data_IF_058789660478
#
_entry.id   IF_058789660478
#
_cell.length_a   1.000
_cell.length_b   1.000
_cell.length_c   1.000
_cell.angle_alpha   90.00
_cell.angle_beta   90.00
_cell.angle_gamma   90.00
#
_symmetry.space_group_name_H-M   'P 1'
#
loop_
_entity.id
_entity.type
_entity.pdbx_description
1 polymer ?
#
# COMPACT_ATOMS: atom_id res chain seq x y z
N UNK A 1 -9.27 -6.67 20.74
CA UNK A 1 -8.52 -6.77 21.75
C UNK A 1 -7.96 -8.23 21.19
N UNK A 2 -7.64 -8.70 21.13
CA UNK A 2 -6.85 -10.39 20.61
C UNK A 2 -6.61 -10.28 19.10
N UNK A 3 -6.88 -9.21 18.37
CA UNK A 3 -6.89 -9.67 17.17
C UNK A 3 -5.51 -9.56 16.76
N UNK A 4 -5.02 -10.57 15.76
CA UNK A 4 -3.35 -10.23 15.06
C UNK A 4 -3.01 -9.12 14.55
N UNK A 5 -1.84 -8.95 15.70
CA UNK A 5 -1.54 -7.30 15.19
C UNK A 5 -1.34 -7.02 13.25
N UNK A 6 -2.01 -5.87 12.70
CA UNK A 6 -2.00 -5.18 11.51
C UNK A 6 -3.30 -5.65 11.07
N UNK A 7 -4.29 -6.89 10.85
CA UNK A 7 -5.16 -7.00 10.76
C UNK A 7 -6.05 -6.48 10.37
N UNK A 8 -6.44 -5.11 11.80
CA UNK A 8 -7.13 -4.40 11.60
C UNK A 8 -6.66 -2.79 10.98
N UNK A 9 -5.37 -2.79 11.16
CA UNK A 9 -4.83 -1.64 10.65
C UNK A 9 -4.96 -1.74 9.41
N UNK A 10 -4.42 -2.63 8.25
CA UNK A 10 -4.63 -2.37 7.04
C UNK A 10 -5.84 -1.78 6.52
N UNK A 11 -6.57 -2.49 6.80
CA UNK A 11 -8.32 -2.07 6.55
C UNK A 11 -8.69 -0.83 6.87
N UNK A 12 -8.11 0.01 8.08
CA UNK A 12 -8.18 1.04 8.76
C UNK A 12 -7.76 1.71 7.73
N UNK A 13 -6.31 2.35 7.46
CA UNK A 13 -5.19 2.41 6.59
C UNK A 13 -5.74 2.95 5.78
N UNK A 14 -6.43 1.89 5.15
CA UNK A 14 -7.10 2.19 3.61
C UNK A 14 -8.30 2.92 3.32
N UNK A 15 -9.30 2.70 4.83
CA UNK A 15 -10.61 3.54 4.49
C UNK A 15 -10.39 4.80 5.05
N UNK A 16 -9.02 5.33 5.69
CA UNK A 16 -8.95 6.07 6.03
C UNK A 16 -8.05 6.98 4.96
N UNK A 17 -7.36 6.33 4.01
CA UNK A 17 -6.75 6.70 2.74
C UNK A 17 -8.02 7.15 1.66
N UNK A 18 -8.87 6.37 1.72
CA UNK A 18 -10.16 5.94 0.76
C UNK A 18 -10.95 7.57 0.60
N UNK A 19 -10.78 8.05 2.00
CA UNK A 19 -11.33 9.34 2.69
C UNK A 19 -10.62 10.65 1.90
N UNK A 20 -8.97 10.68 2.10
CA UNK A 20 -8.44 11.61 1.84
C UNK A 20 -8.70 11.84 0.52
N UNK A 21 -8.89 10.56 -0.62
CA UNK A 21 -8.76 10.51 -1.76
C UNK A 21 -10.01 11.29 -2.46
N UNK A 22 -11.25 10.81 -2.00
CA UNK A 22 -12.22 11.06 -2.02
C UNK A 22 -12.67 13.17 -1.97
N UNK A 23 -11.54 13.64 -1.15
CA UNK A 23 -11.46 15.17 -0.65
C UNK A 23 -10.35 15.41 -1.55
N UNK A 24 -10.12 14.72 -2.80
CA UNK A 24 -9.36 15.46 -3.51
C UNK A 24 -7.56 14.92 -3.16
N UNK A 25 -7.19 14.76 -2.37
CA UNK A 25 -5.55 14.73 -1.93
C UNK A 25 -4.85 13.50 -3.24
N UNK A 26 -4.01 14.06 -2.66
CA UNK A 26 -2.74 12.82 -3.76
C UNK A 26 -1.98 11.95 -3.02
N UNK A 27 -2.98 10.94 -3.04
CA UNK A 27 -2.76 9.75 -2.32
C UNK A 27 -2.12 7.87 -3.35
N UNK A 28 -1.11 7.85 -2.62
CA UNK A 28 -0.39 6.71 -3.27
C UNK A 28 -0.12 5.38 -2.45
N UNK A 29 -0.72 4.17 -2.75
CA UNK A 29 -0.28 3.43 -2.14
C UNK A 29 1.09 2.56 -2.40
N UNK A 30 1.86 2.42 -1.39
CA UNK A 30 3.08 1.78 -1.85
C UNK A 30 3.33 0.59 -1.62
N UNK A 31 3.31 -0.02 -0.02
CA UNK A 31 3.07 -1.39 -0.29
C UNK A 31 1.94 -1.84 0.97
N UNK A 32 0.95 -2.63 0.56
CA UNK A 32 0.13 -2.82 0.91
C UNK A 32 -0.09 -4.24 1.17
N UNK A 33 -0.41 -4.88 2.55
CA UNK A 33 -0.49 -6.38 2.38
C UNK A 33 -1.87 -7.08 2.50
N UNK A 34 -2.10 -7.27 1.44
CA UNK A 34 -3.85 -7.59 1.52
C UNK A 34 -4.11 -9.13 2.25
N UNK A 35 -2.97 -9.83 2.05
CA UNK A 35 -2.81 -10.96 2.39
C UNK A 35 -3.81 -11.84 1.23
N UNK A 36 -4.23 -11.68 0.10
CA UNK A 36 -4.83 -12.29 -0.89
C UNK A 36 -7.01 -12.22 -0.05
N UNK A 37 -7.05 -11.44 0.93
CA UNK A 37 -8.36 -11.32 1.28
C UNK A 37 -9.35 -10.09 0.21
N UNK A 38 -10.23 -10.81 -0.70
CA UNK A 38 -11.27 -9.99 -1.31
C UNK A 38 -11.51 -8.49 -1.02
N UNK A 39 -11.99 -8.67 0.01
CA UNK A 39 -12.39 -7.29 0.81
C UNK A 39 -11.10 -6.26 0.79
N UNK A 40 -10.10 -6.39 1.11
CA UNK A 40 -8.87 -6.00 1.59
C UNK A 40 -8.45 -5.10 -0.32
N UNK A 41 -8.82 -6.22 -0.99
CA UNK A 41 -8.09 -5.97 -2.37
C UNK A 41 -8.86 -4.90 -2.99
N UNK A 42 -10.50 -5.11 -2.68
CA UNK A 42 -11.21 -4.26 -3.24
C UNK A 42 -10.57 -2.80 -2.75
N UNK A 43 -10.18 -2.40 -1.48
CA UNK A 43 -10.03 -1.07 -0.78
C UNK A 43 -9.18 -0.45 -1.71
N UNK A 44 -7.91 -1.10 -2.20
CA UNK A 44 -6.66 -0.91 -2.80
C UNK A 44 -7.30 -0.38 -3.96
N UNK A 45 -8.23 -0.88 -4.67
CA UNK A 45 -8.72 -1.14 -6.10
C UNK A 45 -8.61 0.74 -6.84
N UNK A 46 -9.22 1.79 -5.95
CA UNK A 46 -9.33 2.60 -6.03
C UNK A 46 -8.16 3.47 -6.02
N UNK A 47 -6.95 3.58 -5.62
CA UNK A 47 -5.89 3.96 -5.57
C UNK A 47 -4.79 3.55 -6.23
N UNK A 48 -4.06 4.64 -6.88
CA UNK A 48 -2.76 4.11 -7.81
C UNK A 48 -1.81 4.04 -6.54
N UNK A 49 -1.15 2.31 -7.17
CA UNK A 49 -0.28 1.77 -6.34
C UNK A 49 0.89 1.76 -7.27
N UNK A 50 2.18 2.29 -6.28
CA UNK A 50 3.49 1.95 -7.36
C UNK A 50 3.92 0.65 -7.31
N UNK A 51 4.53 0.18 -8.69
CA UNK A 51 4.88 -1.57 -8.78
C UNK A 51 6.22 -1.27 -7.42
N UNK A 52 6.63 -2.84 -7.00
CA UNK A 52 7.10 -2.88 -6.15
C UNK A 52 9.04 -2.90 -6.99
N UNK A 53 9.80 -2.33 -6.36
CA UNK A 53 11.20 -3.29 -7.30
C UNK A 53 11.86 -4.80 -7.07
N UNK A 54 11.72 -5.82 -8.34
CA UNK A 54 12.50 -6.87 -8.03
C UNK A 54 13.91 -6.52 -7.41
N UNK A 55 14.31 -7.16 -6.93
CA UNK A 55 15.72 -7.57 -6.64
C UNK A 55 16.16 -9.17 -6.34
N UNK A 56 17.08 -9.03 -6.91
CA UNK A 56 17.57 -10.90 -7.16
C UNK A 56 18.43 -10.95 -6.38
N UNK A 57 18.57 -12.02 -5.28
CA UNK A 57 18.24 -12.46 -3.45
C UNK A 57 19.24 -13.87 -4.18
N UNK A 58 20.37 -14.14 -5.03
CA UNK A 58 20.55 -15.71 -5.24
C UNK A 58 20.02 -15.96 -6.45
N UNK A 59 19.60 -16.87 -5.82
CA UNK A 59 18.56 -17.67 -7.55
C UNK A 59 16.77 -16.98 -7.29
N UNK A 60 16.82 -16.11 -6.05
CA UNK A 60 15.11 -15.37 -6.19
C UNK A 60 15.52 -14.62 -6.11
N UNK A 61 14.07 -13.70 -6.84
CA UNK A 61 14.01 -12.57 -6.70
C UNK A 61 12.95 -12.07 -5.97
N UNK A 62 13.09 -10.97 -5.33
CA UNK A 62 11.99 -10.17 -4.12
C UNK A 62 11.34 -9.25 -4.42
N UNK A 63 10.02 -8.59 -4.05
CA UNK A 63 9.74 -7.53 -4.53
C UNK A 63 10.01 -6.73 -3.14
N UNK A 64 10.81 -5.29 -3.41
CA UNK A 64 10.63 -4.61 -2.20
C UNK A 64 10.00 -3.60 -2.57
N UNK A 65 9.86 -2.56 -1.82
CA UNK A 65 9.55 -1.40 -1.68
C UNK A 65 10.29 -0.42 -2.45
N UNK A 66 9.96 0.57 -3.65
CA UNK A 66 10.83 1.22 -4.53
C UNK A 66 10.89 2.88 -3.82
N UNK A 67 11.46 3.20 -2.55
CA UNK A 67 11.83 4.29 -2.37
C UNK A 67 11.85 5.66 -3.36
N UNK A 68 12.76 5.36 -4.13
CA UNK A 68 12.97 6.39 -5.26
C UNK A 68 11.89 6.38 -6.44
N UNK A 69 11.25 5.56 -6.07
CA UNK A 69 9.78 5.74 -7.22
C UNK A 69 8.74 6.55 -6.48
N UNK A 70 8.38 6.16 -5.05
CA UNK A 70 7.76 7.12 -4.16
C UNK A 70 8.86 8.21 -4.22
N UNK A 71 9.37 8.75 -4.13
CA UNK A 71 9.94 9.88 -3.60
C UNK A 71 9.58 11.11 -5.16
N UNK A 72 9.97 10.48 -6.31
CA UNK A 72 10.07 10.94 -7.52
C UNK A 72 8.17 11.22 -7.99
N UNK A 73 7.42 10.16 -7.39
CA UNK A 73 6.23 10.55 -7.94
C UNK A 73 5.52 11.89 -6.74
N UNK A 74 6.02 12.19 -5.42
CA UNK A 74 5.90 13.03 -4.30
C UNK A 74 4.32 13.37 -4.47
N UNK A 75 3.95 11.81 -3.65
CA UNK A 75 1.97 11.84 -3.57
C UNK A 75 2.40 12.91 -2.27
N UNK A 76 0.93 13.47 -1.83
CA UNK A 76 0.47 14.18 -0.90
C UNK A 76 0.85 13.54 0.46
N UNK A 77 0.07 12.03 0.44
CA UNK A 77 -0.25 11.02 1.12
C UNK A 77 0.21 9.42 0.93
N UNK A 78 1.27 8.93 1.45
CA UNK A 78 1.64 7.50 0.81
C UNK A 78 1.09 6.70 1.81
N UNK A 79 0.39 5.21 1.53
CA UNK A 79 0.28 4.68 2.41
C UNK A 79 0.84 3.24 2.37
N UNK A 80 1.52 2.96 3.59
CA UNK A 80 2.73 1.70 3.61
C UNK A 80 2.50 0.89 4.98
N UNK A 81 2.25 0.09 4.28
CA UNK A 81 1.59 -1.24 5.62
C UNK A 81 2.94 -1.61 6.76
#
# INVERSE_FOLDING_TARGET
LGAAPGVGKTFEMLREGAELLKSGADVVAGIVETHGRAETEALVAPFEVLPRRMIEHGAHTLPEFDIDAMLKRAPKVALID
#
